data_IF_856567738231
#
_entry.id   IF_856567738231
#
_cell.length_a   1.000
_cell.length_b   1.000
_cell.length_c   1.000
_cell.angle_alpha   90.00
_cell.angle_beta   90.00
_cell.angle_gamma   90.00
#
_symmetry.space_group_name_H-M   'P 1'
#
loop_
_entity.id
_entity.type
_entity.pdbx_description
1 polymer ?
#
# COMPACT_ATOMS: atom_id res chain seq x y z
N UNK A 1 8.57 -18.63 17.81
CA UNK A 1 10.05 -17.17 17.59
C UNK A 1 10.50 -17.26 16.35
N UNK A 2 10.66 -16.26 15.12
CA UNK A 2 10.92 -16.40 13.81
C UNK A 2 12.58 -16.46 14.20
N UNK A 3 13.16 -17.49 13.70
CA UNK A 3 14.43 -17.07 13.66
C UNK A 3 14.90 -16.47 12.46
N UNK A 4 15.51 -15.45 12.60
CA UNK A 4 16.47 -14.58 11.78
C UNK A 4 16.92 -15.08 10.88
N UNK A 5 16.96 -15.38 9.57
CA UNK A 5 18.07 -15.47 8.36
C UNK A 5 18.64 -14.09 7.92
N UNK A 6 19.64 -13.93 8.03
CA UNK A 6 20.12 -13.27 7.15
C UNK A 6 20.14 -12.50 5.79
N UNK A 7 19.52 -11.34 5.20
CA UNK A 7 19.74 -10.19 4.20
C UNK A 7 20.28 -10.81 2.48
N UNK A 8 18.91 -11.48 2.10
CA UNK A 8 18.85 -11.88 0.63
C UNK A 8 18.66 -10.31 -0.27
N UNK A 9 19.34 -9.80 -1.29
CA UNK A 9 19.88 -8.40 -2.34
C UNK A 9 18.50 -8.41 -2.89
N UNK A 10 18.14 -7.24 -3.35
CA UNK A 10 17.43 -6.75 -4.38
C UNK A 10 17.74 -6.12 -5.38
N UNK A 11 17.72 -5.91 -6.92
CA UNK A 11 18.08 -5.04 -7.91
C UNK A 11 17.14 -4.21 -8.39
N UNK A 12 17.32 -2.76 -8.75
CA UNK A 12 16.52 -1.85 -8.54
C UNK A 12 17.23 -0.67 -9.69
N UNK A 13 17.02 -0.63 -10.72
CA UNK A 13 17.32 0.56 -11.60
C UNK A 13 16.58 1.85 -11.29
N UNK A 14 17.34 3.50 -11.61
CA UNK A 14 16.34 4.23 -10.33
C UNK A 14 16.42 4.89 -11.78
N UNK A 15 14.99 5.61 -11.66
CA UNK A 15 14.29 6.83 -12.32
C UNK A 15 12.74 6.66 -11.21
N UNK A 16 12.76 8.09 -10.99
CA UNK A 16 12.94 9.50 -10.93
C UNK A 16 11.63 10.07 -11.31
N UNK A 17 11.16 11.07 -10.34
CA UNK A 17 9.96 11.91 -10.58
C UNK A 17 10.06 12.21 -9.38
N UNK A 18 10.19 13.82 -9.25
CA UNK A 18 9.83 14.99 -9.64
C UNK A 18 7.91 15.18 -9.23
N UNK A 19 7.94 15.68 -8.23
CA UNK A 19 6.64 16.16 -7.43
C UNK A 19 5.55 16.91 -8.69
N UNK A 20 4.80 16.74 -8.70
CA UNK A 20 3.54 17.06 -9.12
C UNK A 20 2.03 17.29 -8.54
N UNK A 21 1.80 18.58 -8.26
CA UNK A 21 0.87 18.88 -7.41
C UNK A 21 -0.64 18.69 -8.29
N UNK A 22 -1.26 17.62 -7.84
CA UNK A 22 -2.90 17.36 -7.58
C UNK A 22 -3.31 17.27 -6.70
N UNK A 23 -4.43 17.48 -5.74
CA UNK A 23 -4.47 16.99 -4.83
C UNK A 23 -6.18 16.68 -4.95
N UNK A 24 -6.45 15.45 -5.17
CA UNK A 24 -7.19 14.88 -5.47
C UNK A 24 -7.83 13.08 -4.26
N UNK A 25 -8.30 13.48 -3.41
CA UNK A 25 -9.23 12.43 -2.65
C UNK A 25 -8.62 10.83 -3.08
N UNK A 26 -7.87 10.54 -2.06
CA UNK A 26 -7.70 9.45 -1.41
C UNK A 26 -8.64 8.56 -0.35
N UNK A 27 -9.60 8.76 -0.41
CA UNK A 27 -10.39 8.30 1.56
C UNK A 27 -11.59 7.31 0.62
N UNK A 28 -12.26 7.93 -0.30
CA UNK A 28 -13.20 6.92 -0.94
C UNK A 28 -13.68 5.50 -1.91
N UNK A 29 -12.38 5.29 -2.62
CA UNK A 29 -12.43 4.00 -3.47
C UNK A 29 -12.40 2.92 -3.12
N UNK A 30 -12.18 2.55 -1.78
CA UNK A 30 -11.39 1.67 -1.70
C UNK A 30 -12.40 0.30 -0.18
N UNK A 31 -13.69 1.10 -0.23
CA UNK A 31 -14.47 0.13 0.82
C UNK A 31 -15.78 -0.16 -0.25
N UNK A 32 -16.24 0.08 -1.14
CA UNK A 32 -17.15 -0.38 -1.24
C UNK A 32 -17.20 -1.69 -2.20
N UNK A 33 -16.04 -2.25 -2.28
CA UNK A 33 -16.08 -3.33 -3.10
C UNK A 33 -16.53 -4.80 -2.08
N UNK A 34 -16.78 -5.08 -1.18
CA UNK A 34 -17.20 -5.92 -0.19
C UNK A 34 -18.94 -5.31 0.87
N UNK A 35 -19.58 -5.23 0.08
CA UNK A 35 -21.41 -5.50 0.75
C UNK A 35 -22.41 -5.15 -0.72
N UNK A 36 -22.06 -6.25 -1.58
CA UNK A 36 -23.46 -6.33 -2.08
C UNK A 36 -23.39 -7.82 -2.49
N UNK A 37 -23.49 -8.61 -1.79
CA UNK A 37 -24.41 -10.22 -2.34
C UNK A 37 -24.76 -10.88 -0.99
N UNK A 38 -25.84 -9.82 -0.35
CA UNK A 38 -26.57 -10.89 0.89
C UNK A 38 -27.49 -9.82 1.38
N UNK A 39 -28.85 -10.14 -0.21
CA UNK A 39 -29.98 -9.45 0.13
C UNK A 39 -30.96 -10.53 -0.49
N UNK A 40 -31.69 -11.40 0.27
CA UNK A 40 -32.77 -11.95 0.31
C UNK A 40 -33.78 -11.56 0.65
N UNK A 41 -35.03 -11.54 -0.47
CA UNK A 41 -36.10 -10.47 0.08
C UNK A 41 -37.08 -10.67 1.26
N UNK A 42 -37.02 -9.76 2.39
CA UNK A 42 -38.50 -9.99 3.06
C UNK A 42 -39.75 -9.19 2.62
N UNK A 43 -40.38 -9.97 2.61
CA UNK A 43 -42.25 -9.67 2.20
C UNK A 43 -43.12 -9.17 3.62
N UNK A 44 -43.21 -7.93 3.84
CA UNK A 44 -43.66 -7.44 4.68
C UNK A 44 -45.12 -8.13 5.29
N UNK A 45 -45.24 -8.23 6.86
CA UNK A 45 -46.11 -7.30 7.35
C UNK A 45 -46.82 -7.99 8.62
N UNK A 46 -46.74 -7.56 9.91
CA UNK A 46 -47.45 -7.34 10.78
C UNK A 46 -47.84 -8.28 11.82
N UNK A 47 -47.66 -8.59 13.07
CA UNK A 47 -48.06 -7.89 14.33
C UNK A 47 -48.17 -9.16 15.86
N UNK A 48 -47.78 -8.18 16.67
CA UNK A 48 -48.79 -9.01 18.35
C UNK A 48 -47.67 -9.80 18.95
N UNK A 49 -47.59 -9.49 19.90
CA UNK A 49 -47.76 -10.05 21.39
C UNK A 49 -46.97 -11.34 22.33
N UNK A 50 -46.47 -11.14 23.50
CA UNK A 50 -46.50 -12.20 25.00
C UNK A 50 -46.03 -13.55 24.59
N UNK A 51 -45.01 -13.21 25.34
CA UNK A 51 -45.02 -14.15 26.56
C UNK A 51 -44.30 -16.14 26.23
N UNK A 52 -43.98 -16.56 27.43
CA UNK A 52 -42.82 -17.68 27.24
C UNK A 52 -43.70 -19.35 27.68
N UNK A 53 -43.59 -20.12 27.02
CA UNK A 53 -43.75 -22.00 28.13
C UNK A 53 -43.31 -22.79 26.94
N UNK A 54 -42.89 -23.66 27.67
CA UNK A 54 -42.66 -25.00 27.67
C UNK A 54 -41.97 -26.25 26.26
N UNK A 55 -40.96 -26.39 26.46
CA UNK A 55 -40.64 -28.01 26.52
C UNK A 55 -40.66 -28.39 25.35
N UNK A 56 -39.72 -29.77 25.14
CA UNK A 56 -39.17 -31.09 24.30
C UNK A 56 -39.33 -31.10 22.86
N UNK A 57 -38.12 -31.46 22.66
CA UNK A 57 -36.74 -32.43 22.54
C UNK A 57 -37.78 -33.66 21.52
N UNK A 58 -36.80 -33.56 20.34
CA UNK A 58 -36.77 -34.59 19.59
C UNK A 58 -35.27 -34.51 18.83
N UNK A 59 -34.78 -35.72 19.00
CA UNK A 59 -33.27 -35.83 18.07
C UNK A 59 -34.16 -36.82 16.80
N UNK A 60 -33.82 -36.72 15.51
CA UNK A 60 -33.51 -37.60 14.52
C UNK A 60 -32.82 -36.91 13.69
N UNK A 61 -32.12 -38.37 12.95
CA UNK A 61 -30.89 -38.20 12.39
C UNK A 61 -30.51 -37.71 11.15
N UNK A 62 -29.49 -36.95 11.17
CA UNK A 62 -28.77 -36.36 9.72
C UNK A 62 -27.92 -37.20 8.99
N UNK A 63 -28.53 -38.01 8.51
CA UNK A 63 -28.12 -39.22 7.48
C UNK A 63 -28.77 -39.20 6.69
N UNK A 64 -28.77 -38.66 5.61
CA UNK A 64 -28.84 -39.13 4.18
C UNK A 64 -28.24 -37.84 2.88
N UNK A 65 -27.49 -37.40 2.84
CA UNK A 65 -27.23 -36.00 2.37
C UNK A 65 -25.85 -36.61 0.84
N UNK A 66 -25.91 -37.62 0.81
CA UNK A 66 -24.92 -38.52 -0.46
C UNK A 66 -25.63 -39.47 -0.91
N UNK A 67 -26.26 -38.92 -1.55
CA UNK A 67 -26.80 -39.92 -2.72
C UNK A 67 -26.48 -39.19 -4.35
N UNK A 68 -25.34 -39.79 -4.50
CA UNK A 68 -25.03 -39.85 -6.03
C UNK A 68 -26.33 -40.62 -7.34
N UNK A 69 -27.00 -39.73 -7.75
CA UNK A 69 -27.56 -41.19 -8.96
C UNK A 69 -26.93 -40.22 -9.79
N UNK A 70 -26.11 -40.92 -11.16
CA UNK A 70 -26.11 -40.61 -12.18
C UNK A 70 -27.19 -41.50 -13.17
N UNK A 71 -27.93 -40.26 -14.05
CA UNK A 71 -29.12 -41.07 -15.57
C UNK A 71 -28.47 -40.80 -16.25
N UNK A 72 -27.78 -40.97 -16.92
CA UNK A 72 -27.83 -40.62 -18.97
C UNK A 72 -29.48 -40.18 -18.88
N UNK A 73 -29.87 -39.32 -19.73
CA UNK A 73 -30.42 -39.60 -20.83
C UNK A 73 -30.68 -37.97 -21.99
N UNK A 74 -31.05 -38.70 -23.25
CA UNK A 74 -30.36 -37.69 -24.52
C UNK A 74 -31.11 -36.95 -25.15
N UNK A 75 -31.35 -35.60 -25.44
CA UNK A 75 -31.33 -34.94 -26.74
C UNK A 75 -33.19 -34.48 -26.64
N UNK A 76 -33.18 -33.22 -26.88
CA UNK A 76 -33.46 -32.86 -28.09
C UNK A 76 -33.28 -30.89 -28.28
N UNK A 77 -33.35 -30.59 -29.56
CA UNK A 77 -32.85 -28.97 -29.61
C UNK A 77 -34.03 -28.19 -29.45
N UNK A 78 -33.68 -26.62 -29.61
CA UNK A 78 -34.13 -25.73 -30.17
C UNK A 78 -33.28 -24.66 -30.09
N UNK A 79 -33.17 -23.96 -31.42
CA UNK A 79 -32.70 -22.58 -32.14
C UNK A 79 -33.22 -21.55 -31.37
N UNK A 80 -32.56 -20.47 -30.98
CA UNK A 80 -33.11 -18.91 -30.93
C UNK A 80 -31.88 -17.98 -31.01
N UNK A 81 -31.07 -17.18 -31.66
CA UNK A 81 -30.41 -15.93 -31.86
C UNK A 81 -29.18 -15.85 -31.79
N UNK A 82 -28.44 -15.15 -31.94
CA UNK A 82 -27.54 -14.33 -32.03
C UNK A 82 -27.77 -12.85 -32.24
N UNK A 83 -27.15 -12.15 -31.45
CA UNK A 83 -26.39 -10.72 -31.28
C UNK A 83 -25.28 -10.84 -30.69
N UNK A 84 -24.47 -9.86 -30.83
CA UNK A 84 -23.36 -9.93 -30.03
C UNK A 84 -23.05 -9.47 -28.32
N UNK A 85 -22.26 -10.06 -27.56
CA UNK A 85 -21.62 -9.39 -26.69
C UNK A 85 -20.93 -8.52 -26.54
N UNK A 86 -21.41 -7.41 -25.44
CA UNK A 86 -20.38 -6.84 -24.93
C UNK A 86 -19.46 -7.32 -24.09
N UNK A 87 -18.60 -7.53 -24.16
CA UNK A 87 -17.17 -7.45 -23.01
C UNK A 87 -16.83 -6.24 -22.38
N UNK A 88 -17.65 -5.53 -21.51
CA UNK A 88 -16.94 -4.71 -20.93
C UNK A 88 -16.18 -5.46 -19.59
N UNK A 89 -15.03 -5.88 -20.00
CA UNK A 89 -13.24 -6.24 -19.31
C UNK A 89 -13.33 -4.80 -19.10
N UNK A 90 -13.76 -4.01 -17.09
CA UNK A 90 -13.18 -3.08 -16.75
C UNK A 90 -11.78 -3.52 -16.59
N UNK A 91 -10.92 -2.71 -16.94
CA UNK A 91 -9.73 -2.71 -17.07
C UNK A 91 -8.79 -2.11 -15.92
N UNK A 92 -9.66 -2.66 -14.86
CA UNK A 92 -9.18 -2.46 -13.02
C UNK A 92 -8.22 -2.27 -12.61
N UNK A 93 -6.74 -2.88 -13.77
CA UNK A 93 -5.19 -3.07 -13.12
C UNK A 93 -4.74 -1.67 -13.67
N UNK A 94 -5.01 -0.75 -14.12
CA UNK A 94 -4.48 0.64 -14.55
C UNK A 94 -4.23 1.48 -13.25
N UNK A 95 -4.99 1.51 -12.19
CA UNK A 95 -4.61 2.30 -11.03
C UNK A 95 -3.47 2.30 -10.28
N UNK A 96 -2.53 1.52 -10.84
CA UNK A 96 -1.50 1.50 -10.38
C UNK A 96 -0.17 1.62 -11.29
N UNK A 97 0.24 2.99 -12.12
CA UNK A 97 1.25 3.11 -12.80
C UNK A 97 2.01 2.09 -13.53
N UNK A 98 1.93 1.02 -13.59
CA UNK A 98 3.17 0.70 -14.73
C UNK A 98 2.91 -0.40 -15.68
N UNK A 99 2.48 0.75 -16.28
CA UNK A 99 2.30 0.43 -17.61
C UNK A 99 2.71 1.31 -19.04
N UNK A 100 3.56 0.92 -19.27
CA UNK A 100 4.36 1.68 -20.58
C UNK A 100 3.33 1.69 -21.65
N UNK A 101 2.74 2.73 -22.00
CA UNK A 101 2.14 2.98 -23.56
C UNK A 101 2.86 3.74 -24.25
N UNK A 102 3.55 3.33 -25.17
CA UNK A 102 4.52 4.11 -25.95
C UNK A 102 3.45 4.93 -27.59
N UNK A 103 3.10 6.10 -26.78
CA UNK A 103 2.65 7.20 -27.84
C UNK A 103 3.39 7.75 -28.77
N UNK A 104 4.13 7.57 -29.37
CA UNK A 104 4.79 8.66 -30.88
C UNK A 104 4.21 9.81 -31.02
N UNK A 105 5.14 11.17 -30.22
CA UNK A 105 3.84 12.28 -31.14
C UNK A 105 5.57 12.90 -31.52
N UNK A 106 5.72 13.08 -32.85
CA UNK A 106 6.81 14.18 -33.76
C UNK A 106 6.77 15.78 -32.97
N UNK A 107 8.01 15.95 -32.41
CA UNK A 107 8.11 17.29 -32.45
C UNK A 107 8.39 18.22 -34.02
N UNK A 108 8.13 19.05 -33.98
CA UNK A 108 8.64 19.94 -35.36
C UNK A 108 10.02 19.96 -35.43
N UNK A 109 10.55 20.46 -36.19
CA UNK A 109 12.02 20.88 -36.79
C UNK A 109 12.25 22.28 -36.42
N UNK A 110 13.37 22.89 -36.32
CA UNK A 110 13.82 23.90 -36.58
C UNK A 110 15.37 24.25 -36.18
N UNK A 111 16.52 24.89 -36.68
CA UNK A 111 17.36 24.37 -37.38
C UNK A 111 19.10 24.25 -36.47
N UNK A 112 19.87 23.70 -37.05
CA UNK A 112 21.47 23.62 -36.61
C UNK A 112 21.66 24.40 -37.06
N UNK A 113 23.04 25.30 -36.14
CA UNK A 113 24.30 25.24 -35.89
C UNK A 113 25.59 24.01 -35.78
N UNK A 114 26.61 24.15 -36.46
CA UNK A 114 27.39 23.29 -36.77
C UNK A 114 28.66 23.50 -35.76
N UNK A 115 29.08 22.70 -34.88
CA UNK A 115 30.52 22.91 -34.12
C UNK A 115 30.42 21.32 -34.11
N UNK A 116 31.84 21.07 -34.17
CA UNK A 116 32.24 19.88 -33.73
C UNK A 116 33.07 20.31 -32.71
N UNK A 117 33.18 19.12 -31.41
CA UNK A 117 33.93 18.83 -30.59
C UNK A 117 33.76 17.28 -29.99
N UNK A 118 34.83 16.42 -29.49
CA UNK A 118 34.88 15.35 -29.71
C UNK A 118 33.71 14.62 -28.76
N UNK A 119 33.28 13.25 -29.37
CA UNK A 119 32.20 12.57 -28.13
C UNK A 119 32.98 11.96 -26.66
N UNK A 120 32.66 13.12 -25.43
CA UNK A 120 32.39 12.30 -24.63
C UNK A 120 31.26 11.10 -24.26
N UNK A 121 31.10 9.68 -24.38
CA UNK A 121 30.53 8.76 -24.36
C UNK A 121 30.17 9.32 -22.21
N UNK A 122 29.27 9.90 -22.05
CA UNK A 122 28.44 9.68 -20.84
C UNK A 122 27.69 8.26 -20.41
N UNK A 123 28.63 7.24 -20.14
CA UNK A 123 28.82 5.95 -19.61
C UNK A 123 27.51 6.62 -18.10
N UNK A 124 26.40 6.70 -18.41
CA UNK A 124 25.15 6.42 -17.41
C UNK A 124 25.36 5.40 -16.67
N UNK A 125 26.32 5.07 -15.91
CA UNK A 125 26.82 4.14 -15.12
C UNK A 125 24.86 3.70 -13.47
N UNK A 126 24.29 3.24 -13.98
CA UNK A 126 23.18 2.32 -13.46
C UNK A 126 23.38 2.19 -12.17
N UNK A 127 23.09 3.35 -11.21
CA UNK A 127 23.58 2.97 -9.98
C UNK A 127 22.72 1.69 -8.95
N UNK A 128 22.44 0.27 -9.30
CA UNK A 128 21.99 -0.62 -8.64
C UNK A 128 21.78 -0.40 -7.48
N UNK A 129 20.97 0.17 -7.13
CA UNK A 129 20.54 -0.03 -5.50
C UNK A 129 20.29 -1.31 -4.69
N UNK A 130 21.76 -1.63 -4.34
CA UNK A 130 21.56 -3.01 -3.66
C UNK A 130 21.14 -2.68 -2.23
N UNK A 131 19.83 -3.13 -1.96
CA UNK A 131 19.02 -3.50 -0.71
C UNK A 131 19.28 -4.84 0.20
N UNK A 132 19.32 -4.69 0.94
CA UNK A 132 19.12 -5.81 2.08
C UNK A 132 18.00 -5.79 3.11
N UNK A 133 17.10 -6.90 2.85
CA UNK A 133 15.92 -7.37 3.77
C UNK A 133 15.97 -8.69 4.11
N UNK A 134 15.43 -9.19 4.96
CA UNK A 134 15.27 -10.23 6.31
C UNK A 134 14.37 -11.16 6.21
N UNK A 135 14.42 -12.60 5.37
CA UNK A 135 13.26 -13.20 5.42
C UNK A 135 13.47 -14.36 6.57
N UNK A 136 11.68 -14.99 7.02
CA UNK A 136 11.77 -15.79 7.80
C UNK A 136 12.48 -17.57 7.33
N UNK A 137 12.35 -18.71 8.26
CA UNK A 137 12.79 -19.94 8.26
C UNK A 137 11.91 -20.49 6.93
N UNK A 138 10.61 -19.99 6.95
CA UNK A 138 9.73 -20.49 6.50
C UNK A 138 9.63 -20.69 4.96
N UNK A 139 10.23 -19.71 4.07
CA UNK A 139 9.96 -20.13 2.69
C UNK A 139 11.10 -20.97 2.44
N UNK A 140 12.25 -21.41 2.69
CA UNK A 140 13.12 -22.42 2.47
C UNK A 140 12.66 -23.82 2.68
N UNK A 141 11.79 -24.20 3.43
CA UNK A 141 10.89 -25.23 3.21
C UNK A 141 10.05 -25.67 2.32
N UNK A 142 9.42 -24.79 2.28
CA UNK A 142 8.32 -24.62 0.82
C UNK A 142 9.25 -24.64 -0.58
N UNK A 143 10.38 -24.35 -0.65
CA UNK A 143 11.05 -24.59 -1.70
C UNK A 143 11.98 -25.77 -2.22
N UNK A 144 12.39 -26.28 -1.29
CA UNK A 144 12.68 -27.46 -0.69
C UNK A 144 11.69 -28.73 -1.47
N UNK A 145 10.59 -28.64 -0.93
CA UNK A 145 9.36 -29.29 -1.36
C UNK A 145 9.25 -29.49 -2.88
N UNK A 146 8.87 -27.88 -3.41
CA UNK A 146 8.77 -28.09 -4.68
C UNK A 146 9.84 -28.33 -5.58
N UNK A 147 10.78 -27.95 -5.40
CA UNK A 147 12.17 -28.46 -6.07
C UNK A 147 12.05 -29.78 -6.14
N UNK A 148 11.82 -30.69 -4.76
CA UNK A 148 11.54 -32.19 -5.10
C UNK A 148 11.19 -32.55 -5.91
N UNK A 149 9.73 -32.23 -5.66
CA UNK A 149 8.33 -32.40 -6.16
C UNK A 149 8.67 -32.40 -8.20
N UNK A 150 9.31 -31.10 -8.24
CA UNK A 150 9.69 -30.89 -9.61
C UNK A 150 10.68 -31.90 -10.54
N UNK A 151 12.09 -31.71 -9.64
CA UNK A 151 12.71 -32.93 -10.00
C UNK A 151 12.15 -34.39 -9.99
N UNK A 152 11.20 -34.98 -9.64
CA UNK A 152 10.14 -36.01 -9.20
C UNK A 152 9.77 -36.15 -10.59
N UNK A 153 9.28 -35.30 -11.13
CA UNK A 153 8.17 -35.01 -12.01
C UNK A 153 9.02 -35.50 -13.37
N UNK A 154 10.65 -34.69 -13.37
CA UNK A 154 11.34 -35.06 -14.40
C UNK A 154 12.01 -36.25 -14.65
N UNK A 155 12.15 -36.81 -13.58
CA UNK A 155 12.78 -38.10 -13.67
C UNK A 155 12.28 -38.90 -14.53
N UNK A 156 10.66 -38.98 -14.40
CA UNK A 156 9.73 -39.60 -14.49
C UNK A 156 9.20 -39.58 -15.67
N UNK A 157 9.49 -38.16 -16.36
CA UNK A 157 9.23 -37.85 -18.02
C UNK A 157 10.41 -38.85 -18.61
N UNK A 158 11.55 -39.18 -17.83
CA UNK A 158 12.69 -39.98 -18.92
C UNK A 158 11.87 -41.36 -19.44
N UNK A 159 12.38 -41.64 -20.72
CA UNK A 159 12.22 -43.34 -20.89
C UNK A 159 12.80 -44.17 -20.10
N UNK A 160 13.17 -44.59 -19.02
CA UNK A 160 13.94 -45.44 -18.11
C UNK A 160 12.72 -46.38 -18.12
N UNK A 161 13.32 -47.63 -18.33
CA UNK A 161 12.47 -48.81 -17.81
C UNK A 161 12.06 -49.25 -16.58
N UNK A 162 12.46 -48.32 -15.47
CA UNK A 162 12.24 -48.04 -13.65
C UNK A 162 11.49 -47.60 -13.26
N UNK A 163 11.01 -46.54 -14.60
CA UNK A 163 9.75 -45.72 -13.87
C UNK A 163 8.53 -45.84 -14.50
N UNK A 164 8.45 -47.10 -15.84
CA UNK A 164 7.97 -47.05 -16.87
C UNK A 164 6.35 -47.39 -15.99
N UNK A 165 5.89 -48.00 -15.20
CA UNK A 165 4.80 -47.53 -14.00
C UNK A 165 4.32 -47.06 -13.93
N UNK A 166 4.82 -45.93 -13.65
CA UNK A 166 4.44 -44.82 -12.39
C UNK A 166 4.64 -43.56 -13.29
N UNK A 167 5.20 -43.52 -14.71
CA UNK A 167 5.39 -42.34 -15.65
C UNK A 167 4.24 -41.55 -15.79
N UNK A 168 2.77 -42.30 -15.79
CA UNK A 168 1.72 -41.53 -16.55
C UNK A 168 1.20 -40.69 -15.10
N UNK A 169 1.49 -40.81 -14.20
CA UNK A 169 1.83 -39.65 -13.30
C UNK A 169 2.30 -38.35 -13.30
N UNK A 170 3.55 -38.09 -14.19
CA UNK A 170 4.20 -37.13 -13.88
C UNK A 170 3.68 -35.54 -14.29
N UNK A 171 2.38 -35.41 -14.51
CA UNK A 171 1.87 -34.36 -15.29
C UNK A 171 1.09 -34.05 -13.94
N UNK A 172 0.95 -35.05 -12.92
CA UNK A 172 0.26 -34.87 -12.25
C UNK A 172 1.35 -33.95 -10.38
N UNK A 173 2.27 -34.59 -10.62
CA UNK A 173 3.03 -34.20 -10.13
C UNK A 173 3.65 -32.90 -10.37
N UNK A 174 4.05 -32.09 -11.50
CA UNK A 174 4.07 -30.99 -12.12
C UNK A 174 2.74 -29.82 -11.36
N UNK A 175 2.02 -30.39 -11.06
CA UNK A 175 0.54 -29.47 -10.60
C UNK A 175 0.38 -29.45 -9.20
N UNK A 176 1.58 -30.36 -8.49
CA UNK A 176 1.22 -30.08 -7.37
C UNK A 176 2.29 -28.34 -6.01
N UNK A 177 3.13 -27.94 -6.90
CA UNK A 177 3.67 -26.89 -6.78
C UNK A 177 2.67 -25.73 -6.21
N UNK A 178 1.27 -25.72 -7.15
CA UNK A 178 0.63 -24.95 -7.50
C UNK A 178 -0.32 -24.83 -6.00
N UNK A 179 -0.52 -26.23 -5.32
CA UNK A 179 -1.45 -26.50 -4.85
C UNK A 179 -0.35 -26.23 -2.53
N UNK A 180 0.97 -26.40 -3.06
CA UNK A 180 1.87 -26.44 -2.42
C UNK A 180 2.02 -24.55 -1.47
N UNK A 181 1.72 -24.19 -2.36
CA UNK A 181 2.00 -22.44 -2.67
C UNK A 181 0.35 -22.27 -2.32
N UNK A 182 -1.05 -22.04 -2.85
CA UNK A 182 -1.81 -22.26 -1.79
C UNK A 182 -2.22 -22.45 -0.50
N UNK A 183 -1.59 -23.70 -0.08
CA UNK A 183 -1.57 -24.17 1.44
C UNK A 183 -0.79 -23.15 2.34
N UNK A 184 0.75 -22.51 1.39
CA UNK A 184 0.87 -21.78 2.14
C UNK A 184 0.39 -20.09 2.37
N UNK A 185 -0.37 -19.52 1.22
CA UNK A 185 -0.98 -18.57 1.21
C UNK A 185 -2.02 -18.22 2.35
N UNK A 186 -2.92 -19.75 2.44
CA UNK A 186 -4.22 -20.07 3.53
C UNK A 186 -3.73 -20.08 4.84
N UNK A 187 -2.36 -20.53 5.04
CA UNK A 187 -1.86 -20.63 6.43
C UNK A 187 -1.31 -19.91 6.86
N UNK A 188 -0.65 -19.01 6.48
CA UNK A 188 0.83 -17.80 6.70
C UNK A 188 0.01 -16.79 7.05
N UNK A 189 -1.11 -16.15 6.87
CA UNK A 189 -1.73 -14.97 7.95
C UNK A 189 -2.07 -15.42 8.93
N UNK A 190 -2.19 -16.44 9.67
CA UNK A 190 -2.82 -16.94 10.69
C UNK A 190 -1.42 -17.01 11.84
N UNK A 191 -0.30 -17.25 10.86
CA UNK A 191 1.02 -17.56 11.50
C UNK A 191 1.81 -16.67 12.05
N UNK A 192 1.85 -15.73 10.96
CA UNK A 192 2.66 -14.31 11.10
C UNK A 192 1.88 -13.51 11.88
N UNK A 193 0.62 -13.39 11.60
CA UNK A 193 -0.12 -12.30 12.94
C UNK A 193 0.40 -12.64 14.70
N UNK A 194 0.96 -13.83 14.67
CA UNK A 194 1.08 -14.30 15.79
C UNK A 194 2.23 -12.99 16.58
N UNK A 195 3.16 -12.37 15.83
CA UNK A 195 4.15 -11.50 16.11
C UNK A 195 4.50 -10.24 15.47
N UNK A 196 4.45 -9.65 16.81
CA UNK A 196 4.84 -8.03 15.64
C UNK A 196 5.76 -8.14 15.05
N UNK A 197 5.24 -7.46 13.56
CA UNK A 197 5.71 -7.24 12.67
C UNK A 197 6.13 -8.36 11.51
N UNK A 198 5.22 -9.73 11.80
CA UNK A 198 5.14 -10.62 11.28
C UNK A 198 4.72 -10.49 9.84
N UNK A 199 3.47 -9.49 9.61
CA UNK A 199 3.13 -9.37 8.67
C UNK A 199 4.23 -8.46 7.41
N UNK A 200 5.28 -8.03 7.93
CA UNK A 200 6.07 -7.56 7.00
C UNK A 200 7.09 -8.60 6.53
N UNK A 201 7.34 -9.87 7.67
CA UNK A 201 8.21 -11.10 7.20
C UNK A 201 7.22 -11.82 6.34
N UNK A 202 5.89 -11.70 6.56
CA UNK A 202 4.92 -12.42 5.01
C UNK A 202 5.16 -11.69 3.91
N UNK A 203 5.08 -10.37 3.57
CA UNK A 203 5.77 -9.71 2.19
C UNK A 203 6.98 -10.14 2.17
N UNK A 204 7.97 -9.81 2.75
CA UNK A 204 9.46 -10.85 2.50
C UNK A 204 9.25 -12.14 2.13
N UNK A 205 8.80 -12.89 2.85
CA UNK A 205 8.91 -14.14 2.03
C UNK A 205 7.89 -14.47 1.12
N UNK A 206 7.03 -14.03 0.81
CA UNK A 206 5.98 -13.97 -0.31
C UNK A 206 6.65 -13.48 -1.60
N UNK A 207 7.66 -12.59 -1.45
CA UNK A 207 8.23 -12.05 -2.61
C UNK A 207 9.70 -12.60 -2.67
N UNK A 208 10.23 -12.80 -1.96
CA UNK A 208 11.39 -13.98 -2.16
C UNK A 208 11.23 -15.59 -2.29
N UNK A 209 10.07 -15.75 -1.90
CA UNK A 209 9.34 -17.31 -2.50
C UNK A 209 8.99 -16.74 -4.81
N UNK A 210 8.64 -15.87 -4.56
CA UNK A 210 8.05 -15.76 -5.93
C UNK A 210 9.50 -15.14 -6.82
N UNK A 211 10.26 -14.85 -6.45
CA UNK A 211 12.03 -14.79 -6.96
C UNK A 211 12.44 -15.96 -7.04
N UNK A 212 12.58 -16.40 -6.23
CA UNK A 212 13.44 -18.23 -6.58
C UNK A 212 12.63 -19.14 -7.29
N UNK A 213 11.43 -18.80 -7.07
CA UNK A 213 10.38 -19.52 -8.40
C UNK A 213 10.53 -18.96 -9.53
N UNK A 214 10.90 -18.03 -9.79
CA UNK A 214 11.21 -16.79 -11.17
C UNK A 214 12.34 -17.41 -11.79
N UNK A 215 13.24 -17.70 -10.77
CA UNK A 215 14.95 -17.84 -11.12
C UNK A 215 14.89 -19.27 -11.28
N UNK A 216 14.18 -19.82 -10.55
CA UNK A 216 14.42 -21.44 -10.95
C UNK A 216 13.29 -21.96 -12.07
N UNK A 217 12.40 -21.28 -12.24
CA UNK A 217 12.00 -21.99 -14.19
C UNK A 217 12.54 -20.62 -15.15
N UNK A 218 13.61 -20.08 -14.91
CA UNK A 218 14.11 -19.82 -15.92
C UNK A 218 15.38 -20.82 -15.90
N UNK A 219 15.64 -20.92 -14.65
CA UNK A 219 17.06 -21.69 -14.91
C UNK A 219 16.58 -23.22 -15.55
N UNK A 220 15.68 -23.79 -14.87
CA UNK A 220 14.52 -24.82 -15.50
C UNK A 220 14.53 -24.98 -17.35
N UNK A 221 14.26 -24.05 -17.51
CA UNK A 221 14.23 -23.91 -19.04
C UNK A 221 15.18 -24.04 -20.08
N UNK A 222 16.36 -23.34 -19.58
CA UNK A 222 17.81 -24.05 -20.23
C UNK A 222 18.41 -25.06 -19.94
N UNK A 223 18.01 -25.88 -19.33
CA UNK A 223 18.34 -27.29 -18.44
C UNK A 223 18.45 -28.33 -19.67
N UNK A 224 19.84 -28.77 -20.58
CA UNK A 224 19.88 -29.46 -21.18
C UNK A 224 19.35 -30.99 -20.92
N UNK A 225 19.29 -31.47 -19.54
CA UNK A 225 19.44 -32.65 -18.68
C UNK A 225 18.12 -33.31 -19.10
N UNK A 226 17.18 -32.14 -18.67
CA UNK A 226 15.68 -32.28 -19.02
C UNK A 226 15.05 -33.15 -20.40
N UNK A 227 14.16 -33.57 -20.70
CA UNK A 227 13.70 -34.08 -21.61
C UNK A 227 12.47 -32.96 -22.10
N UNK A 228 12.48 -32.29 -23.57
CA UNK A 228 11.16 -31.81 -24.03
C UNK A 228 9.87 -32.03 -23.50
N UNK A 229 9.45 -32.59 -22.68
CA UNK A 229 7.98 -33.08 -22.27
C UNK A 229 7.70 -32.06 -20.50
N UNK A 230 9.73 -32.63 -20.00
CA UNK A 230 9.64 -31.99 -18.36
C UNK A 230 9.88 -30.19 -18.60
N UNK A 231 10.22 -29.66 -19.76
CA UNK A 231 10.97 -28.31 -19.83
C UNK A 231 9.25 -27.22 -19.73
N UNK A 232 8.49 -27.96 -20.88
CA UNK A 232 7.14 -27.48 -21.31
C UNK A 232 6.47 -27.74 -20.42
N UNK A 233 6.53 -28.83 -19.25
CA UNK A 233 4.99 -28.90 -18.13
C UNK A 233 5.14 -27.99 -17.30
N UNK A 234 6.55 -27.48 -16.71
CA UNK A 234 6.77 -26.24 -16.10
C UNK A 234 5.78 -25.47 -15.98
N UNK A 235 4.53 -25.32 -15.31
CA UNK A 235 3.76 -24.02 -15.06
C UNK A 235 4.02 -23.52 -13.96
N UNK A 236 4.90 -22.27 -13.42
CA UNK A 236 4.73 -21.15 -12.29
C UNK A 236 4.30 -20.31 -12.02
N UNK A 237 4.52 -19.27 -13.56
CA UNK A 237 4.63 -17.96 -14.43
C UNK A 237 2.89 -17.57 -13.50
N UNK A 238 1.70 -17.99 -12.99
CA UNK A 238 0.51 -17.62 -12.54
C UNK A 238 1.04 -17.82 -11.03
N UNK A 239 1.90 -18.59 -10.44
CA UNK A 239 1.13 -18.85 -9.05
C UNK A 239 2.42 -17.96 -8.65
N UNK A 240 3.70 -17.93 -9.28
CA UNK A 240 4.87 -16.50 -9.24
C UNK A 240 4.02 -15.25 -9.21
N UNK A 241 3.05 -14.83 -9.91
CA UNK A 241 2.13 -13.72 -9.94
C UNK A 241 1.34 -13.70 -8.80
N UNK A 242 0.55 -14.83 -8.23
CA UNK A 242 -0.17 -14.90 -7.34
C UNK A 242 0.44 -14.34 -5.82
N UNK A 243 1.85 -14.94 -5.83
CA UNK A 243 2.56 -14.72 -4.82
C UNK A 243 2.72 -13.40 -4.62
N UNK A 244 3.60 -12.74 -5.82
CA UNK A 244 3.33 -11.11 -5.42
C UNK A 244 2.27 -10.37 -5.05
N UNK A 245 1.48 -10.82 -5.73
CA UNK A 245 -0.05 -10.06 -5.42
C UNK A 245 -0.72 -10.56 -4.10
N UNK A 246 -0.05 -11.72 -3.48
CA UNK A 246 -0.34 -11.66 -2.36
C UNK A 246 0.37 -11.71 -1.06
N UNK A 247 1.64 -10.90 -1.57
CA UNK A 247 2.65 -10.12 -0.85
C UNK A 247 2.39 -8.52 -0.70
N UNK A 248 1.76 -8.50 -1.73
CA UNK A 248 1.49 -6.39 -1.79
C UNK A 248 0.21 -6.86 -1.01
N UNK A 249 -1.02 -7.44 -1.12
CA UNK A 249 -1.88 -7.29 -0.14
C UNK A 249 -1.72 -7.55 1.41
N UNK A 250 -0.72 -8.46 1.73
CA UNK A 250 -0.41 -8.59 3.05
C UNK A 250 0.14 -7.38 3.51
N UNK A 251 1.12 -6.88 2.86
CA UNK A 251 1.84 -5.55 3.34
C UNK A 251 0.51 -4.30 3.32
N UNK A 252 -0.33 -4.08 2.01
CA UNK A 252 -1.33 -3.15 2.33
C UNK A 252 -2.30 -3.30 3.75
N UNK A 253 -2.30 -4.66 4.47
CA UNK A 253 -3.23 -5.06 4.97
C UNK A 253 -2.17 -4.44 6.43
N UNK A 254 -1.64 -5.02 6.76
CA UNK A 254 -0.55 -4.51 7.84
C UNK A 254 -0.31 -2.82 7.98
N UNK A 255 -0.43 -1.92 6.90
CA UNK A 255 -0.44 -0.81 6.54
C UNK A 255 -2.18 -0.08 6.95
N UNK A 256 -3.10 -0.55 6.36
CA UNK A 256 -4.13 0.06 6.80
C UNK A 256 -4.74 -0.56 8.04
N UNK A 257 -4.00 -1.64 8.47
CA UNK A 257 -4.29 -2.02 10.43
C UNK A 257 -3.39 -0.73 11.14
N UNK A 258 -2.19 -0.14 10.70
CA UNK A 258 -1.46 0.79 11.37
C UNK A 258 -2.03 2.10 11.12
N UNK A 259 -2.84 2.45 10.00
CA UNK A 259 -3.44 4.02 9.64
C UNK A 259 -4.53 3.49 10.80
N UNK A 260 -5.32 2.73 10.68
CA UNK A 260 -6.32 2.62 11.63
C UNK A 260 -6.69 2.72 13.08
N UNK A 261 -5.06 2.25 13.40
CA UNK A 261 -4.94 2.16 14.76
C UNK A 261 -4.46 3.67 14.93
N UNK A 262 -3.47 4.20 14.07
CA UNK A 262 -3.67 5.95 14.38
C UNK A 262 -4.71 6.76 14.49
N UNK A 263 -5.42 6.57 13.53
CA UNK A 263 -6.57 7.28 13.55
C UNK A 263 -7.55 7.02 14.85
N UNK A 264 -7.45 5.47 15.33
CA UNK A 264 -8.21 5.35 16.86
C UNK A 264 -7.69 6.20 18.16
N UNK A 265 -6.64 6.62 18.07
CA UNK A 265 -5.64 6.90 18.79
C UNK A 265 -6.06 8.82 18.39
N UNK A 266 -5.85 9.14 17.42
CA UNK A 266 -6.60 10.41 17.34
C UNK A 266 -7.90 11.01 17.12
N UNK A 267 -8.66 10.07 17.42
CA UNK A 267 -10.11 10.04 18.59
C UNK A 267 -11.02 9.43 17.25
N UNK A 268 -10.97 8.77 16.55
CA UNK A 268 -11.36 7.80 15.24
C UNK A 268 -12.61 9.06 14.20
N UNK A 269 -13.46 8.76 14.56
CA UNK A 269 -14.22 9.50 13.20
C UNK A 269 -14.83 10.98 13.99
N UNK A 270 -14.27 11.43 15.11
CA UNK A 270 -14.61 12.51 16.11
C UNK A 270 -13.28 13.32 15.95
N UNK A 271 -13.47 14.67 15.95
CA UNK A 271 -12.58 15.71 16.19
C UNK A 271 -11.41 15.53 16.88
N UNK A 272 -10.12 15.33 17.07
CA UNK A 272 -9.11 15.21 18.18
C UNK A 272 -9.15 16.76 18.91
N UNK A 273 -10.08 17.80 18.32
CA UNK A 273 -10.00 19.16 19.20
C UNK A 273 -10.96 18.88 20.08
N UNK A 274 -11.88 18.05 19.98
CA UNK A 274 -13.08 18.03 20.94
C UNK A 274 -12.57 16.99 22.16
N UNK A 275 -11.27 16.72 21.95
CA UNK A 275 -10.77 16.00 23.47
C UNK A 275 -10.18 16.86 24.06
N UNK A 276 -10.56 16.05 25.53
CA UNK A 276 -9.45 17.16 26.95
C UNK A 276 -7.90 16.60 27.13
N UNK A 277 -7.93 15.53 26.06
CA UNK A 277 -6.46 15.06 25.96
C UNK A 277 -5.47 14.83 24.73
N UNK A 278 -5.74 16.34 24.09
CA UNK A 278 -5.32 15.88 22.40
C UNK A 278 -3.43 16.05 22.45
N UNK A 279 -2.58 16.57 23.13
CA UNK A 279 -1.69 16.07 23.71
C UNK A 279 -1.22 14.81 24.04
N UNK A 280 -1.65 13.99 24.41
CA UNK A 280 -1.74 12.66 25.20
C UNK A 280 -1.68 11.59 23.68
N UNK A 281 -2.72 11.63 23.10
CA UNK A 281 -3.32 11.25 22.03
C UNK A 281 -2.18 11.29 20.75
N UNK A 282 -1.85 12.53 20.25
CA UNK A 282 -0.26 12.72 19.45
C UNK A 282 0.44 12.28 20.26
N UNK A 283 1.05 12.15 21.43
CA UNK A 283 1.97 11.03 21.77
C UNK A 283 1.98 10.12 21.41
N UNK A 284 0.89 9.42 21.99
CA UNK A 284 0.09 7.82 21.72
C UNK A 284 0.77 7.42 19.83
N UNK A 285 0.04 8.36 19.27
CA UNK A 285 0.17 8.29 17.99
C UNK A 285 1.74 8.28 17.37
N UNK A 286 1.93 9.04 18.14
CA UNK A 286 3.73 9.77 17.52
C UNK A 286 4.89 8.25 18.29
N UNK A 287 4.17 8.20 19.31
CA UNK A 287 5.11 6.40 20.20
C UNK A 287 4.57 5.64 19.07
N UNK A 288 3.77 5.05 18.52
CA UNK A 288 2.75 4.40 17.99
C UNK A 288 4.12 3.81 16.16
N UNK A 289 4.04 5.28 16.00
CA UNK A 289 5.04 5.13 14.76
C UNK A 289 6.70 4.80 15.16
N UNK A 290 6.81 5.48 15.88
CA UNK A 290 8.26 5.14 16.72
C UNK A 290 8.37 3.33 16.73
N UNK A 291 7.34 2.79 17.81
CA UNK A 291 7.73 1.62 17.99
C UNK A 291 7.41 0.63 16.46
N UNK A 292 6.68 1.17 15.62
CA UNK A 292 6.55 0.47 14.04
C UNK A 292 7.75 0.59 13.73
N UNK A 293 8.56 1.40 13.43
CA UNK A 293 9.74 1.88 13.19
C UNK A 293 10.97 1.30 13.44
N UNK A 294 10.79 0.48 14.84
CA UNK A 294 11.82 -0.22 15.36
C UNK A 294 11.30 -1.35 15.14
N UNK A 295 10.12 -1.97 15.37
CA UNK A 295 10.26 -3.19 14.79
C UNK A 295 10.13 -3.84 13.23
N UNK A 296 10.17 -2.77 12.44
CA UNK A 296 10.12 -3.01 10.76
C UNK A 296 11.79 -2.71 10.46
N UNK A 297 12.57 -1.74 11.21
CA UNK A 297 13.90 -1.88 10.41
C UNK A 297 14.74 -3.20 10.32
N UNK A 298 14.75 -3.90 11.01
CA UNK A 298 15.44 -5.30 10.81
C UNK A 298 14.96 -6.35 9.62
N UNK A 299 13.46 -5.84 9.32
CA UNK A 299 12.61 -6.36 8.72
C UNK A 299 12.69 -6.01 7.21
N UNK A 300 12.37 -4.91 6.85
CA UNK A 300 12.24 -4.63 5.52
C UNK A 300 13.38 -3.76 5.45
N UNK A 301 13.59 -3.65 3.95
CA UNK A 301 14.58 -3.00 2.63
C UNK A 301 13.81 -1.79 3.04
N UNK A 302 15.27 -1.20 3.44
CA UNK A 302 15.61 0.52 3.57
C UNK A 302 14.45 1.27 2.81
N UNK A 303 14.19 0.85 1.78
CA UNK A 303 13.26 1.74 0.67
C UNK A 303 11.97 1.57 1.08
N UNK A 304 11.36 0.57 1.48
CA UNK A 304 10.41 -0.12 1.77
C UNK A 304 9.96 0.47 3.67
N UNK A 305 11.08 0.20 4.17
CA UNK A 305 10.65 0.99 5.60
C UNK A 305 10.65 2.27 5.56
N UNK A 306 11.01 2.93 4.51
CA UNK A 306 11.55 4.46 4.91
C UNK A 306 9.80 5.00 4.28
N UNK A 307 9.18 4.27 3.27
CA UNK A 307 8.15 4.45 2.33
C UNK A 307 6.74 4.24 3.74
N UNK A 308 7.00 2.98 4.03
CA UNK A 308 5.71 2.89 5.17
C UNK A 308 5.83 3.59 6.02
N UNK A 309 7.32 3.89 6.73
CA UNK A 309 6.79 4.94 7.64
C UNK A 309 6.60 6.57 7.66
N UNK A 310 6.68 6.94 5.85
CA UNK A 310 6.17 8.41 5.32
C UNK A 310 4.67 7.90 5.99
N UNK A 311 4.44 7.14 4.95
CA UNK A 311 2.86 6.53 4.87
C UNK A 311 2.21 6.84 6.20
N UNK A 312 2.51 6.68 7.34
CA UNK A 312 1.85 6.80 8.89
C UNK A 312 2.54 8.10 8.86
N UNK A 313 3.44 8.68 8.52
CA UNK A 313 3.56 10.17 8.94
C UNK A 313 2.41 11.15 8.45
N UNK A 314 2.42 10.42 7.48
CA UNK A 314 1.20 11.34 6.63
C UNK A 314 0.05 10.81 7.16
N UNK A 315 -0.59 10.14 7.24
CA UNK A 315 -1.57 9.48 8.08
C UNK A 315 -2.35 10.26 9.25
N UNK A 316 -1.15 10.67 10.21
CA UNK A 316 -1.02 11.68 10.93
C UNK A 316 -1.43 12.59 10.55
N UNK A 317 -0.65 13.47 10.12
CA UNK A 317 -0.20 14.65 9.14
C UNK A 317 -1.73 15.30 8.59
N UNK A 318 -2.38 14.34 8.05
CA UNK A 318 -3.52 14.46 7.35
C UNK A 318 -5.11 14.86 8.61
N UNK A 319 -5.02 13.86 9.46
CA UNK A 319 -5.56 13.91 10.61
C UNK A 319 -5.89 15.11 10.78
N UNK A 320 -4.14 15.34 11.79
CA UNK A 320 -4.36 16.64 12.51
C UNK A 320 -4.52 17.90 11.47
N UNK A 321 -4.23 18.07 10.36
CA UNK A 321 -4.36 18.82 9.25
C UNK A 321 -6.13 19.09 9.30
N UNK A 322 -7.29 17.84 8.64
CA UNK A 322 -8.27 18.13 8.67
C UNK A 322 -8.86 17.90 9.64
N UNK A 323 -8.71 17.83 10.94
CA UNK A 323 -9.47 18.47 12.20
C UNK A 323 -9.20 19.90 12.48
N UNK A 324 -8.06 20.35 12.22
CA UNK A 324 -7.73 21.96 12.66
C UNK A 324 -8.47 22.44 11.60
N UNK A 325 -9.00 22.19 10.46
CA UNK A 325 -9.57 23.00 8.95
C UNK A 325 -11.28 22.82 9.35
N UNK A 326 -11.84 21.67 10.25
CA UNK A 326 -12.40 21.69 10.42
C UNK A 326 -13.33 22.50 11.57
N UNK A 327 -12.61 23.57 12.34
CA UNK A 327 -12.97 24.02 13.36
C UNK A 327 -13.52 25.47 12.97
N UNK A 328 -14.86 25.29 13.46
CA UNK A 328 -15.64 26.49 13.31
C UNK A 328 -15.18 28.29 14.36
N UNK A 329 -14.43 27.64 14.74
CA UNK A 329 -13.55 28.99 16.17
C UNK A 329 -12.42 28.27 16.65
N UNK A 330 -11.34 29.44 16.75
CA UNK A 330 -10.17 29.25 17.11
C UNK A 330 -9.45 29.72 18.34
N UNK A 331 -9.61 29.95 19.25
CA UNK A 331 -9.42 30.48 20.62
C UNK A 331 -7.72 30.69 20.47
N UNK A 332 -7.12 32.00 21.40
CA UNK A 332 -5.47 31.61 21.34
C UNK A 332 -5.07 30.58 21.94
N UNK A 333 -5.54 30.39 23.28
CA UNK A 333 -5.03 29.32 23.92
C UNK A 333 -5.02 28.08 23.12
N UNK A 334 -5.91 28.15 22.27
CA UNK A 334 -6.74 27.07 21.10
C UNK A 334 -5.38 26.89 20.46
N UNK A 335 -5.44 27.75 19.24
CA UNK A 335 -4.10 27.97 18.50
C UNK A 335 -2.73 27.76 19.18
N UNK A 336 -2.25 28.18 20.28
CA UNK A 336 -1.34 28.04 20.78
C UNK A 336 -1.06 26.31 21.22
N UNK A 337 -1.94 25.79 21.66
CA UNK A 337 -1.98 24.45 21.96
C UNK A 337 -1.82 23.35 21.12
N UNK A 338 -2.58 23.60 19.82
CA UNK A 338 -2.61 23.27 18.87
C UNK A 338 -1.34 22.84 17.93
N UNK A 339 -0.78 24.11 18.11
CA UNK A 339 0.54 24.44 17.53
C UNK A 339 1.82 23.60 18.03
N UNK A 340 1.58 23.81 19.55
CA UNK A 340 2.66 22.97 20.25
C UNK A 340 2.70 21.18 19.97
N UNK A 341 1.30 21.01 19.92
CA UNK A 341 1.03 19.56 19.80
C UNK A 341 1.41 19.13 18.00
N UNK A 342 1.32 20.19 17.20
CA UNK A 342 1.99 19.54 15.86
C UNK A 342 3.49 19.85 16.03
N UNK A 343 3.78 20.58 16.99
CA UNK A 343 5.45 20.36 16.93
C UNK A 343 5.60 19.35 17.63
N UNK A 344 5.42 18.47 18.82
CA UNK A 344 5.26 17.31 19.26
C UNK A 344 5.29 16.69 18.06
N UNK A 345 4.45 16.58 16.90
CA UNK A 345 4.25 15.35 16.01
C UNK A 345 5.32 15.46 14.92
N UNK A 346 5.48 16.42 14.95
CA UNK A 346 6.67 17.03 13.83
C UNK A 346 8.18 16.48 14.21
N UNK A 347 8.59 16.32 15.79
CA UNK A 347 9.55 15.34 16.08
C UNK A 347 9.93 14.24 15.47
N UNK A 348 8.77 13.38 15.04
CA UNK A 348 9.35 12.64 14.12
C UNK A 348 10.32 12.39 12.51
N UNK A 349 10.33 13.74 12.66
CA UNK A 349 11.55 14.17 11.26
C UNK A 349 13.06 13.09 11.73
N UNK A 350 13.64 12.62 12.94
CA UNK A 350 14.19 12.40 13.33
C UNK A 350 14.25 11.23 13.10
N UNK A 351 12.94 10.69 12.35
CA UNK A 351 13.38 8.91 11.91
C UNK A 351 13.58 9.18 10.60
N UNK A 352 13.72 10.94 9.58
CA UNK A 352 13.96 10.98 8.52
C UNK A 352 14.95 11.13 8.26
N UNK A 353 15.98 11.48 9.44
CA UNK A 353 17.47 12.28 8.58
C UNK A 353 18.10 11.25 7.97
N UNK A 354 19.20 11.41 6.67
CA UNK A 354 20.05 11.55 6.09
C UNK A 354 20.97 10.51 7.21
N UNK A 355 21.53 10.64 8.11
CA UNK A 355 22.27 9.71 8.83
C UNK A 355 21.44 8.11 9.45
N UNK A 356 19.93 8.56 9.89
CA UNK A 356 19.44 7.67 10.29
C UNK A 356 19.11 6.89 9.05
N UNK A 357 18.51 7.18 8.11
CA UNK A 357 18.52 6.22 6.53
C UNK A 357 19.75 5.32 6.44
N UNK A 358 20.83 6.31 6.12
CA UNK A 358 21.45 5.55 5.54
C UNK A 358 23.08 4.75 6.59
N UNK A 359 22.96 5.03 7.88
CA UNK A 359 23.47 4.13 8.77
C UNK A 359 24.67 5.06 9.35
N UNK A 360 25.05 6.37 8.73
CA UNK A 360 26.27 7.08 8.89
C UNK A 360 26.42 8.00 10.12
N UNK A 361 27.70 8.42 10.56
CA UNK A 361 27.32 9.42 11.90
C UNK A 361 26.23 10.70 11.45
N UNK A 362 25.68 10.64 12.59
CA UNK A 362 25.33 12.32 12.54
C UNK A 362 26.31 13.49 12.35
N UNK A 363 25.68 14.54 11.48
CA UNK A 363 25.85 15.90 11.01
C UNK A 363 25.01 16.69 11.67
N UNK A 364 25.46 17.84 12.42
CA UNK A 364 24.69 18.24 13.49
C UNK A 364 23.78 19.38 12.45
N UNK A 365 24.01 19.52 10.79
CA UNK A 365 23.17 20.36 10.22
C UNK A 365 22.50 19.33 8.93
N UNK A 366 21.85 18.47 9.76
CA UNK A 366 20.90 17.23 8.85
C UNK A 366 19.78 17.54 8.89
N UNK A 367 19.00 18.13 7.16
CA UNK A 367 17.75 18.07 6.83
C UNK A 367 17.16 16.85 6.88
N UNK A 368 15.82 16.68 7.85
CA UNK A 368 14.95 15.80 7.52
C UNK A 368 14.40 15.57 5.96
N UNK A 369 14.36 14.56 5.52
CA UNK A 369 13.70 13.80 4.48
C UNK A 369 12.28 13.87 4.36
N UNK A 370 11.61 13.74 5.41
CA UNK A 370 10.22 13.32 5.90
C UNK A 370 9.15 13.75 4.72
N UNK A 371 9.20 15.10 4.25
CA UNK A 371 8.56 15.72 2.85
C UNK A 371 8.47 14.96 1.86
N UNK A 372 9.89 13.89 1.59
CA UNK A 372 9.57 13.24 0.24
C UNK A 372 8.79 11.76 0.28
N UNK A 373 8.32 11.65 1.81
CA UNK A 373 7.39 10.04 1.75
C UNK A 373 6.38 10.53 2.82
N UNK A 374 6.16 12.02 3.04
CA UNK A 374 5.23 11.84 3.83
C UNK A 374 4.33 13.48 3.16
N UNK A 375 3.21 13.22 1.95
CA UNK A 375 3.40 14.30 1.48
C UNK A 375 2.70 16.03 2.18
N UNK A 376 1.89 15.64 2.95
CA UNK A 376 0.76 16.24 3.98
C UNK A 376 1.94 16.98 5.33
N UNK A 377 3.11 16.51 5.17
CA UNK A 377 4.02 16.94 6.30
C UNK A 377 4.41 18.31 6.46
N UNK A 378 4.65 19.30 5.05
CA UNK A 378 5.36 20.26 4.67
C UNK A 378 4.04 21.16 5.62
N UNK A 379 2.54 20.84 4.86
CA UNK A 379 1.46 21.24 4.67
C UNK A 379 1.29 21.57 6.59
N UNK A 380 1.19 20.44 7.29
CA UNK A 380 1.08 20.44 8.64
C UNK A 380 2.16 21.61 9.26
N UNK A 381 3.65 21.12 8.72
CA UNK A 381 4.39 22.58 9.48
C UNK A 381 3.98 23.61 9.02
N UNK A 382 3.31 24.73 7.99
CA UNK A 382 2.82 25.63 7.99
C UNK A 382 1.51 25.92 8.34
N UNK A 383 0.78 24.93 8.82
CA UNK A 383 -0.53 24.88 9.45
C UNK A 383 -0.01 25.66 11.17
N UNK A 384 1.02 24.96 11.93
CA UNK A 384 1.81 25.17 12.85
C UNK A 384 1.93 26.75 13.20
N UNK A 385 3.12 26.86 11.77
CA UNK A 385 3.59 28.38 11.71
C UNK A 385 1.95 29.86 11.69
N UNK A 386 0.94 29.23 10.73
CA UNK A 386 -0.33 30.23 10.63
C UNK A 386 -0.77 30.57 12.07
N UNK A 387 -0.96 28.99 12.49
CA UNK A 387 -1.36 29.26 14.03
C UNK A 387 -1.11 30.33 15.31
N UNK A 388 0.29 30.33 14.72
CA UNK A 388 1.34 31.24 15.67
C UNK A 388 1.10 32.86 15.19
N UNK A 389 0.96 32.81 14.29
CA UNK A 389 0.67 33.87 13.12
C UNK A 389 -0.07 35.22 13.53
N UNK A 390 0.33 36.47 13.55
CA UNK A 390 -0.90 37.72 13.57
C UNK A 390 -1.38 37.63 12.14
N UNK A 391 -2.41 38.39 11.84
CA UNK A 391 -2.93 38.65 10.75
C UNK A 391 -1.90 39.44 9.53
N UNK A 392 -1.24 40.16 10.15
CA UNK A 392 0.02 40.56 9.27
C UNK A 392 0.74 39.67 8.76
N UNK A 393 1.24 38.68 9.52
CA UNK A 393 2.47 37.55 9.36
C UNK A 393 1.45 36.69 8.25
N UNK A 394 0.38 36.46 8.26
CA UNK A 394 -0.43 35.60 7.64
C UNK A 394 -0.49 35.79 6.54
N UNK A 395 -0.88 37.16 6.04
CA UNK A 395 -0.89 37.90 4.60
C UNK A 395 0.23 37.75 4.41
N UNK A 396 1.49 37.76 4.66
CA UNK A 396 2.91 37.77 4.82
C UNK A 396 3.16 36.33 4.01
N UNK A 397 2.63 35.60 4.68
CA UNK A 397 3.24 34.14 4.44
C UNK A 397 2.53 33.76 3.22
N UNK A 398 1.00 34.42 2.42
CA UNK A 398 0.33 33.84 1.53
C UNK A 398 0.78 34.51 0.41
N UNK A 399 1.02 35.71 0.59
CA UNK A 399 1.32 36.94 -0.59
C UNK A 399 2.92 36.91 -1.24
N UNK A 400 3.85 36.58 0.01
CA UNK A 400 5.38 36.80 -0.10
C UNK A 400 5.68 35.51 0.02
N UNK A 401 5.53 34.39 0.68
CA UNK A 401 6.38 33.11 1.23
C UNK A 401 5.52 32.41 0.35
N UNK A 402 5.74 30.54 0.98
CA UNK A 402 5.12 29.38 0.34
C UNK A 402 4.02 28.74 0.44
N UNK A 403 3.24 29.34 0.92
CA UNK A 403 1.94 29.13 1.90
C UNK A 403 0.86 28.74 1.30
N UNK A 404 1.27 29.39 -0.15
CA UNK A 404 0.23 29.23 -1.44
C UNK A 404 0.26 27.97 -2.01
N UNK A 405 1.57 27.70 -1.88
CA UNK A 405 2.09 25.61 -2.30
C UNK A 405 0.92 24.73 -1.78
N UNK A 406 0.69 24.90 -0.27
CA UNK A 406 0.18 24.14 0.26
C UNK A 406 -1.30 24.48 0.61
N UNK A 407 -1.90 25.54 0.57
CA UNK A 407 -3.23 25.19 1.39
C UNK A 407 -4.09 26.50 -0.05
N UNK A 408 -4.96 26.18 -0.31
CA UNK A 408 -6.01 27.11 -1.17
C UNK A 408 -6.27 28.07 -0.30
N UNK A 409 -7.27 29.60 -1.31
CA UNK A 409 -7.29 30.42 -0.97
C UNK A 409 -8.84 30.44 0.15
N UNK A 410 -9.46 29.34 -0.43
CA UNK A 410 -10.42 28.83 0.88
C UNK A 410 -10.05 28.52 2.23
N UNK A 411 -9.28 28.00 2.17
CA UNK A 411 -9.00 27.24 3.53
C UNK A 411 -8.27 28.64 3.90
N UNK A 412 -7.10 29.22 3.43
CA UNK A 412 -6.60 30.16 4.36
C UNK A 412 -7.48 31.43 5.01
N UNK A 413 -8.71 31.29 4.39
CA UNK A 413 -10.18 32.16 4.35
C UNK A 413 -10.58 31.88 5.95
N UNK A 414 -11.08 30.50 5.66
CA UNK A 414 -11.76 30.08 6.55
C UNK A 414 -10.79 29.51 7.60
N UNK A 415 -9.35 29.38 7.92
CA UNK A 415 -8.74 29.57 9.36
C UNK A 415 -8.98 31.31 10.01
N UNK A 416 -8.68 31.81 8.64
CA UNK A 416 -8.60 33.91 8.88
C UNK A 416 -9.72 33.92 10.10
N UNK A 417 -11.05 33.17 9.22
CA UNK A 417 -12.11 33.68 9.80
C UNK A 417 -12.62 32.74 11.31
N UNK A 418 -11.72 31.56 11.65
CA UNK A 418 -11.53 30.73 12.56
C UNK A 418 -11.34 31.30 13.75
N UNK A 419 -10.27 31.96 13.61
CA UNK A 419 -9.20 32.74 14.48
C UNK A 419 -8.99 34.07 14.83
N UNK A 420 -9.30 34.62 13.69
CA UNK A 420 -9.77 36.51 14.13
C UNK A 420 -11.00 36.90 14.45
N UNK A 421 -11.60 37.87 15.22
CA UNK A 421 -12.62 38.61 15.33
C UNK A 421 -12.73 39.28 14.09
N UNK A 422 -14.21 39.47 13.14
CA UNK A 422 -14.54 40.36 12.07
C UNK A 422 -14.46 41.31 12.28
N UNK A 423 -13.40 42.16 12.24
CA UNK A 423 -13.16 44.15 12.17
C UNK A 423 -12.47 44.21 10.75
N UNK A 424 -12.33 45.19 10.83
CA UNK A 424 -12.21 46.00 9.10
C UNK A 424 -11.24 45.69 8.39
N UNK A 425 -9.47 45.61 9.69
CA UNK A 425 -8.62 44.75 9.17
C UNK A 425 -8.71 43.85 8.33
N UNK A 426 -9.17 42.44 9.10
CA UNK A 426 -9.22 41.52 9.09
C UNK A 426 -9.87 41.30 7.34
N UNK A 427 -11.25 41.96 7.27
CA UNK A 427 -11.96 42.11 6.18
C UNK A 427 -11.06 42.49 5.11
N UNK A 428 -10.32 43.68 5.27
CA UNK A 428 -9.58 44.37 4.45
C UNK A 428 -8.23 43.54 4.10
N UNK A 429 -7.76 42.44 4.87
CA UNK A 429 -6.84 41.37 4.34
C UNK A 429 -7.06 39.88 4.01
N UNK A 430 -8.53 39.65 4.03
CA UNK A 430 -9.59 38.54 3.13
C UNK A 430 -9.56 38.97 1.66
N UNK A 431 -9.71 40.23 1.73
CA UNK A 431 -9.96 41.11 0.43
C UNK A 431 -8.85 40.94 -0.44
N UNK A 432 -7.58 41.04 0.19
CA UNK A 432 -6.14 41.34 -0.32
C UNK A 432 -5.88 39.88 -1.12
N UNK A 433 -5.95 38.75 0.28
CA UNK A 433 -5.97 37.30 -0.40
C UNK A 433 -6.66 37.21 -1.48
N UNK A 434 -7.73 37.32 -1.31
CA UNK A 434 -9.03 37.09 -2.68
C UNK A 434 -8.68 37.45 -4.18
N UNK A 435 -7.57 38.67 -4.18
CA UNK A 435 -7.43 39.58 -5.08
C UNK A 435 -6.13 39.12 -5.68
N UNK A 436 -5.37 37.78 -5.19
CA UNK A 436 -4.02 37.78 -5.10
C UNK A 436 -4.29 35.73 -4.96
N UNK A 437 -5.21 34.91 -5.73
CA UNK A 437 -5.28 33.66 -5.38
C UNK A 437 -3.82 32.82 -5.42
N UNK A 438 -2.85 32.97 -6.23
CA UNK A 438 -1.49 32.79 -6.95
C UNK A 438 -0.79 33.64 -6.90
N UNK A 439 0.01 34.30 -5.84
CA UNK A 439 0.68 35.08 -5.63
C UNK A 439 2.29 34.65 -6.01
N UNK A 440 2.54 33.58 -5.81
CA UNK A 440 3.24 32.76 -6.78
C UNK A 440 4.34 32.54 -7.85
N UNK A 441 2.62 32.46 -8.51
CA UNK A 441 2.30 32.14 -10.00
C UNK A 441 2.73 32.87 -10.78
N UNK A 442 3.81 34.07 -10.62
CA UNK A 442 4.28 34.84 -11.37
C UNK A 442 5.66 35.32 -11.34
N UNK A 443 6.29 34.28 -10.15
CA UNK A 443 8.09 34.60 -10.19
C UNK A 443 8.63 33.72 -11.03
#
# INVERSE_FOLDING_TARGET
MVSLAEGKEITKTPGGAAANTEAADWGADWGDAWEEDNEQPEVQNKSASKGPGSAKADEDDGADAWGWDEEDTTTEAKDTKEAPEKDEEDDSAAAWGWGEEDTTQEPVQAPKPKGKAPNAQNETRELVLKETYSVSSMPEPVLELIYAILEDGAALTRDDVEYAPVAATAPGLFGLPTFALALFRAISPHYYSRSEGGNMFLYNDAMYLAEKLSEFADGWKKRDDLTPRARNMLRLDNDIKSLQAFANRSYANEMNIQKTILRDFLGGAQSLMQQDEMEACVELASARIRAMASVWKPILARSVWTQALGSLADALATKLITDVLEMSSIGQDEAYNIAKTIATATELDDLFLPSTLTGTAKSEDEVPQTAQYAPSWLRLKYLSEVLQSNLNEVRYLWCESELSLYFSVSEVIDLIEASFEANSRTRDTIREIQSKPTPLAGR
#
